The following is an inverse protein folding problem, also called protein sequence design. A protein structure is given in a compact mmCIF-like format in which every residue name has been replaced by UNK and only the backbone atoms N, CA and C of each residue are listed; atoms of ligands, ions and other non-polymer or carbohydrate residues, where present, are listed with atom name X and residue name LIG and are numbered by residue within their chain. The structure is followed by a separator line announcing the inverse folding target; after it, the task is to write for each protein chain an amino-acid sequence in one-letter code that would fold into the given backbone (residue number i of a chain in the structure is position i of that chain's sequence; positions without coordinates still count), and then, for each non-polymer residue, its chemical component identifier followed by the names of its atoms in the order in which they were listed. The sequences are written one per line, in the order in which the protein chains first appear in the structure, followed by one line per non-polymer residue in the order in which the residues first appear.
data_IF_270813194293
#
_entry.id   IF_270813194293
#
_cell.length_a   1.000
_cell.length_b   1.000
_cell.length_c   1.000
_cell.angle_alpha   90.00
_cell.angle_beta   90.00
_cell.angle_gamma   90.00
#
_symmetry.space_group_name_H-M   'P 1'
#
loop_
_entity.id
_entity.type
_entity.pdbx_description
1 polymer ?
#
# COMPACT_ATOMS: atom_id res chain seq x y z
N UNK A 1 -51.20 -48.15 28.90
CA UNK A 1 -52.10 -48.07 27.66
C UNK A 1 -52.99 -47.31 28.46
N UNK A 2 -54.18 -47.00 27.74
CA UNK A 2 -55.64 -46.22 27.92
C UNK A 2 -56.61 -46.27 27.32
N UNK A 3 -57.52 -46.50 27.92
CA UNK A 3 -58.89 -46.31 27.37
C UNK A 3 -59.06 -45.30 27.21
N UNK A 4 -60.03 -45.24 25.24
CA UNK A 4 -60.31 -44.02 25.48
C UNK A 4 -61.66 -44.29 24.81
N UNK A 5 -62.45 -43.10 25.08
CA UNK A 5 -63.99 -43.32 25.13
C UNK A 5 -64.34 -43.37 22.87
N UNK A 6 -65.49 -44.69 22.97
CA UNK A 6 -65.07 -44.97 21.62
C UNK A 6 -64.04 -45.22 20.63
N UNK A 7 -62.99 -45.80 21.30
CA UNK A 7 -62.06 -47.20 20.83
C UNK A 7 -62.42 -48.58 22.00
N UNK A 8 -62.45 -49.39 20.75
CA UNK A 8 -62.82 -50.45 21.25
C UNK A 8 -61.61 -51.12 22.25
N UNK A 9 -60.49 -51.17 21.29
CA UNK A 9 -58.93 -51.24 21.74
C UNK A 9 -58.26 -50.72 22.72
N UNK A 10 -57.58 -51.12 23.70
CA UNK A 10 -56.58 -50.40 24.79
C UNK A 10 -55.38 -49.53 23.63
N UNK A 11 -55.14 -48.40 23.90
CA UNK A 11 -53.91 -47.98 23.02
C UNK A 11 -53.05 -47.31 23.60
N UNK A 12 -51.35 -47.80 23.59
CA UNK A 12 -50.09 -47.17 24.08
C UNK A 12 -50.06 -45.76 23.98
N UNK A 13 -50.30 -44.97 25.16
CA UNK A 13 -49.83 -43.52 24.85
C UNK A 13 -48.50 -43.11 25.73
N UNK A 14 -47.92 -42.67 25.17
CA UNK A 14 -46.38 -42.38 25.37
C UNK A 14 -46.23 -40.34 25.50
N UNK A 15 -45.75 -40.51 26.43
CA UNK A 15 -45.66 -38.50 27.23
C UNK A 15 -44.40 -38.58 27.54
N UNK A 16 -43.45 -38.13 26.39
CA UNK A 16 -42.46 -37.84 26.48
C UNK A 16 -41.55 -36.57 27.28
N UNK A 17 -41.04 -37.08 28.26
CA UNK A 17 -40.54 -36.59 29.20
C UNK A 17 -39.11 -35.81 28.71
N UNK A 18 -38.71 -34.59 28.29
CA UNK A 18 -37.80 -34.14 27.95
C UNK A 18 -37.08 -33.51 29.30
N UNK A 19 -35.81 -34.22 29.39
CA UNK A 19 -35.42 -34.23 31.10
C UNK A 19 -34.13 -32.90 30.62
N UNK A 20 -34.46 -31.87 31.50
CA UNK A 20 -33.82 -30.53 31.08
C UNK A 20 -32.23 -30.53 31.09
N UNK A 21 -31.04 -31.87 30.99
CA UNK A 21 -30.23 -32.02 31.07
C UNK A 21 -29.76 -32.29 29.35
N UNK A 22 -29.38 -31.16 28.39
CA UNK A 22 -28.74 -31.22 27.52
C UNK A 22 -27.24 -31.30 27.60
N UNK A 23 -26.32 -32.24 27.17
CA UNK A 23 -24.94 -32.27 27.52
C UNK A 23 -24.55 -31.25 27.33
N UNK A 24 -23.50 -30.78 28.21
CA UNK A 24 -22.93 -29.40 27.63
C UNK A 24 -21.95 -29.47 26.45
N UNK A 25 -22.00 -30.15 25.64
CA UNK A 25 -20.91 -30.67 24.16
C UNK A 25 -22.23 -30.61 22.69
N UNK A 26 -24.06 -30.03 23.13
CA UNK A 26 -25.00 -30.09 22.37
C UNK A 26 -25.36 -28.94 22.34
N UNK A 27 -25.02 -27.98 23.38
CA UNK A 27 -25.70 -26.35 22.95
C UNK A 27 -24.87 -26.53 21.56
N UNK A 28 -26.08 -26.02 20.62
CA UNK A 28 -25.92 -25.27 19.49
C UNK A 28 -24.74 -23.79 19.91
N UNK A 29 -23.46 -24.00 19.66
CA UNK A 29 -22.52 -23.18 19.57
C UNK A 29 -23.20 -21.97 18.74
N UNK A 30 -24.31 -20.79 18.84
CA UNK A 30 -24.00 -19.76 18.23
C UNK A 30 -23.59 -19.99 17.07
N UNK A 31 -23.58 -20.07 15.87
CA UNK A 31 -22.72 -19.94 15.05
C UNK A 31 -21.86 -18.88 15.07
N UNK A 32 -20.23 -19.00 15.59
CA UNK A 32 -19.59 -17.80 15.66
C UNK A 32 -19.58 -17.01 13.92
N UNK A 33 -20.25 -16.23 13.94
CA UNK A 33 -20.64 -15.01 12.82
C UNK A 33 -19.30 -15.02 12.01
N UNK A 34 -19.54 -15.53 11.23
CA UNK A 34 -18.06 -14.92 10.19
C UNK A 34 -18.19 -13.68 9.56
N UNK A 35 -17.56 -12.85 9.91
CA UNK A 35 -18.07 -11.62 9.13
C UNK A 35 -17.20 -11.92 7.19
N UNK A 36 -17.98 -11.20 6.20
CA UNK A 36 -17.23 -11.50 4.85
C UNK A 36 -15.92 -11.45 5.28
N UNK A 37 -15.13 -12.52 4.60
CA UNK A 37 -13.83 -12.25 4.01
C UNK A 37 -13.52 -10.84 3.51
N UNK A 38 -13.99 -10.06 3.06
CA UNK A 38 -13.81 -8.99 2.75
C UNK A 38 -14.17 -7.80 2.98
N UNK A 39 -13.23 -6.90 3.70
CA UNK A 39 -13.74 -5.45 4.06
C UNK A 39 -15.27 -5.33 4.00
N UNK A 40 -15.78 -4.64 4.68
CA UNK A 40 -17.68 -4.44 4.93
C UNK A 40 -18.27 -2.94 5.52
N UNK A 41 -19.33 -2.72 4.99
CA UNK A 41 -19.55 -1.39 5.27
C UNK A 41 -20.85 -1.24 4.97
N UNK A 42 -22.15 -0.91 6.09
CA UNK A 42 -23.33 -0.34 6.40
C UNK A 42 -23.44 0.91 6.40
N UNK A 43 -24.74 2.00 5.30
CA UNK A 43 -24.61 3.25 5.82
C UNK A 43 -26.20 3.47 6.65
N UNK A 44 -26.10 3.44 7.74
CA UNK A 44 -27.29 3.52 8.13
C UNK A 44 -28.18 5.09 8.25
N UNK A 45 -29.63 4.73 7.87
CA UNK A 45 -30.12 6.08 7.79
C UNK A 45 -29.77 7.31 8.73
N UNK A 46 -29.42 8.22 8.31
CA UNK A 46 -29.05 9.93 9.61
C UNK A 46 -30.35 9.95 9.72
N UNK A 47 -29.91 10.04 11.37
CA UNK A 47 -31.46 10.62 11.76
C UNK A 47 -31.88 12.16 11.65
N UNK A 48 -33.41 12.63 11.87
CA UNK A 48 -33.67 13.16 12.15
C UNK A 48 -34.57 13.96 13.26
N UNK A 49 -33.83 14.46 13.95
CA UNK A 49 -34.03 15.05 15.45
C UNK A 49 -35.58 15.37 15.43
N UNK A 50 -35.42 16.75 14.26
CA UNK A 50 -36.60 17.76 14.23
C UNK A 50 -37.96 16.79 13.54
N UNK A 51 -37.73 15.88 13.41
CA UNK A 51 -39.15 14.88 12.32
C UNK A 51 -39.81 15.85 11.13
N UNK A 52 -38.95 17.11 10.97
CA UNK A 52 -39.33 17.37 9.56
C UNK A 52 -39.25 16.41 8.15
N UNK A 53 -40.48 16.28 7.74
CA UNK A 53 -40.34 15.23 6.74
C UNK A 53 -39.73 16.08 5.15
N UNK A 54 -39.38 17.50 5.01
CA UNK A 54 -38.49 17.39 4.27
C UNK A 54 -37.18 17.50 4.97
N UNK A 55 -36.32 17.34 5.42
CA UNK A 55 -35.33 16.92 6.28
C UNK A 55 -34.78 15.51 6.14
N UNK A 56 -35.80 14.95 6.22
CA UNK A 56 -35.97 13.54 5.92
C UNK A 56 -35.19 12.80 4.67
N UNK A 57 -36.42 13.75 3.55
CA UNK A 57 -36.42 13.41 2.35
C UNK A 57 -34.53 13.48 1.83
N UNK A 58 -33.77 14.62 2.58
CA UNK A 58 -32.77 15.11 2.42
C UNK A 58 -31.79 14.28 2.97
N UNK A 59 -32.11 13.76 4.45
CA UNK A 59 -31.16 12.61 4.99
C UNK A 59 -31.11 11.43 3.89
N UNK A 60 -32.03 10.87 3.75
CA UNK A 60 -32.10 10.07 2.60
C UNK A 60 -31.50 9.96 1.92
N UNK A 61 -32.09 10.85 1.02
CA UNK A 61 -30.54 11.32 -0.07
C UNK A 61 -29.17 11.19 -0.04
N UNK A 62 -28.60 12.04 0.97
CA UNK A 62 -27.65 11.70 1.42
C UNK A 62 -27.30 10.44 1.53
N UNK A 63 -27.50 9.72 2.31
CA UNK A 63 -27.38 8.59 3.21
C UNK A 63 -26.89 7.26 1.25
N UNK A 64 -28.04 7.61 0.14
CA UNK A 64 -28.36 7.31 -0.96
C UNK A 64 -26.66 7.33 -2.08
N UNK A 65 -26.64 8.76 -1.92
CA UNK A 65 -25.26 9.29 -2.25
C UNK A 65 -23.86 8.67 -1.95
N UNK A 66 -24.06 8.75 -0.43
CA UNK A 66 -23.15 8.14 -0.14
C UNK A 66 -22.90 6.65 -0.40
N UNK A 67 -23.68 6.06 0.19
CA UNK A 67 -23.86 4.61 -0.37
C UNK A 67 -23.37 4.00 -2.47
N UNK A 68 -23.71 5.30 -2.93
CA UNK A 68 -23.42 5.23 -4.28
C UNK A 68 -21.88 5.54 -4.24
N UNK A 69 -21.21 6.63 -3.94
CA UNK A 69 -19.97 7.39 -3.67
C UNK A 69 -19.00 6.19 -3.11
N UNK A 70 -19.64 5.58 -2.23
CA UNK A 70 -18.66 4.25 -1.70
C UNK A 70 -18.65 2.96 -2.22
N UNK A 71 -19.86 2.80 -3.53
CA UNK A 71 -19.40 1.63 -4.12
C UNK A 71 -18.44 1.71 -5.60
N UNK A 72 -18.05 3.09 -5.57
CA UNK A 72 -17.27 2.99 -6.49
C UNK A 72 -15.84 2.55 -6.03
N UNK A 73 -15.62 2.47 -4.36
CA UNK A 73 -14.25 1.85 -4.42
C UNK A 73 -14.15 0.72 -4.21
N UNK A 74 -13.64 -0.30 -4.97
CA UNK A 74 -13.37 -1.89 -5.16
C UNK A 74 -13.39 -2.38 -4.24
N UNK A 75 -12.40 -2.17 -3.35
CA UNK A 75 -12.08 -2.67 -2.37
C UNK A 75 -12.51 -2.89 -1.07
N UNK A 76 -13.79 -2.82 -0.80
CA UNK A 76 -14.88 -3.44 0.14
C UNK A 76 -15.92 -3.88 -0.08
N UNK A 77 -16.37 -4.16 0.61
CA UNK A 77 -18.33 -4.31 0.09
C UNK A 77 -19.00 -3.58 0.80
N UNK A 78 -20.10 -2.42 -0.28
CA UNK A 78 -21.24 -1.67 0.89
C UNK A 78 -22.18 -2.22 0.65
N UNK A 79 -22.99 -2.38 1.68
CA UNK A 79 -24.48 -3.12 1.93
C UNK A 79 -25.36 -2.08 1.63
N UNK A 80 -26.38 -2.86 0.41
CA UNK A 80 -27.52 -1.95 -0.35
C UNK A 80 -28.13 -1.45 0.65
N UNK A 81 -28.97 -0.08 0.40
CA UNK A 81 -29.57 0.91 0.82
C UNK A 81 -30.75 0.16 1.05
N UNK A 82 -31.64 -0.81 0.83
CA UNK A 82 -33.15 -1.40 1.40
C UNK A 82 -32.84 -1.65 2.53
N UNK A 83 -31.42 -2.55 2.50
CA UNK A 83 -30.96 -3.76 3.70
C UNK A 83 -31.15 -2.89 4.89
N UNK A 84 -30.48 -1.67 4.68
CA UNK A 84 -29.91 -0.29 5.97
C UNK A 84 -30.85 0.24 6.42
N UNK A 85 -32.13 0.70 5.38
CA UNK A 85 -33.16 1.39 5.50
C UNK A 85 -34.38 0.53 6.28
N UNK A 86 -34.27 -0.71 6.62
CA UNK A 86 -35.06 -1.45 7.36
C UNK A 86 -34.59 -1.18 9.14
N UNK A 87 -33.73 -0.24 9.20
CA UNK A 87 -33.19 -0.13 10.60
C UNK A 87 -33.80 1.87 10.93
N UNK A 88 -34.58 2.09 9.84
CA UNK A 88 -35.00 3.64 9.61
C UNK A 88 -35.63 4.08 11.53
N UNK A 89 -36.10 3.15 11.74
CA UNK A 89 -36.51 3.82 13.08
C UNK A 89 -36.30 2.55 14.33
N UNK A 90 -35.49 2.18 14.16
CA UNK A 90 -34.98 1.15 15.38
C UNK A 90 -34.10 1.79 15.74
N UNK A 91 -33.90 2.25 16.89
CA UNK A 91 -33.21 2.96 17.83
C UNK A 91 -32.08 1.56 18.49
N UNK A 92 -31.81 0.48 17.62
CA UNK A 92 -30.82 -0.60 18.01
C UNK A 92 -28.86 -0.15 18.44
N UNK A 93 -28.88 -1.29 18.99
CA UNK A 93 -26.96 -1.37 19.56
C UNK A 93 -26.69 -1.28 17.84
N UNK A 94 -25.73 -0.58 17.60
CA UNK A 94 -24.85 -0.67 16.42
C UNK A 94 -24.45 -2.11 16.30
N UNK A 95 -23.40 -2.31 17.34
CA UNK A 95 -23.64 -4.36 17.35
C UNK A 95 -24.03 -5.09 16.61
N UNK A 96 -25.52 -4.93 17.02
CA UNK A 96 -26.55 -5.69 16.61
C UNK A 96 -26.72 -5.34 15.36
N UNK A 97 -26.94 -4.52 14.39
CA UNK A 97 -27.48 -3.82 12.90
C UNK A 97 -25.84 -4.41 12.24
N UNK A 98 -24.83 -4.33 12.80
CA UNK A 98 -23.60 -4.95 12.00
C UNK A 98 -23.76 -6.23 12.28
N UNK A 99 -23.91 -6.94 13.25
CA UNK A 99 -24.16 -8.72 13.64
C UNK A 99 -25.25 -8.70 12.54
N UNK A 100 -26.38 -8.26 12.03
CA UNK A 100 -27.68 -8.73 11.23
C UNK A 100 -27.00 -8.49 9.72
N UNK A 101 -26.50 -7.80 9.82
CA UNK A 101 -25.82 -6.99 8.16
C UNK A 101 -24.82 -7.60 8.21
N UNK A 102 -23.75 -8.12 8.82
CA UNK A 102 -22.95 -8.61 9.17
C UNK A 102 -21.51 -7.98 7.73
N UNK A 103 -21.55 -6.79 8.60
CA UNK A 103 -20.77 -5.87 8.53
C UNK A 103 -19.25 -5.52 9.21
N UNK A 104 -18.19 -5.25 9.10
CA UNK A 104 -16.93 -4.83 9.81
C UNK A 104 -17.16 -3.30 10.27
N UNK A 105 -18.16 -2.64 9.44
CA UNK A 105 -18.04 -1.34 9.87
C UNK A 105 -19.77 -0.85 9.61
N UNK A 106 -19.84 0.59 10.34
CA UNK A 106 -21.41 0.98 10.22
C UNK A 106 -20.93 2.48 10.33
N UNK A 107 -21.64 3.17 9.18
CA UNK A 107 -21.69 4.69 9.19
C UNK A 107 -23.04 4.92 9.82
N UNK A 108 -23.04 5.65 10.48
CA UNK A 108 -24.34 6.61 10.90
C UNK A 108 -24.21 8.15 11.34
N UNK A 109 -25.02 8.59 11.41
CA UNK A 109 -25.17 10.51 11.72
C UNK A 109 -26.42 10.60 12.05
N UNK A 110 -26.66 12.07 12.04
CA UNK A 110 -27.91 13.06 11.81
C UNK A 110 -28.03 14.24 11.67
N UNK A 111 -28.96 14.73 10.89
CA UNK A 111 -28.83 15.79 10.15
C UNK A 111 -29.52 16.76 11.22
N UNK A 112 -29.49 17.87 10.94
CA UNK A 112 -30.23 19.05 11.90
C UNK A 112 -30.00 20.44 10.60
N UNK A 113 -31.53 20.95 10.63
CA UNK A 113 -32.00 22.49 9.98
C UNK A 113 -32.22 23.29 10.79
N UNK A 114 -31.50 24.81 10.97
CA UNK A 114 -32.42 26.13 11.44
C UNK A 114 -32.21 26.86 10.42
N UNK A 115 -33.68 27.08 9.94
CA UNK A 115 -33.61 28.42 9.32
C UNK A 115 -32.26 27.79 8.16
N UNK A 116 -31.54 28.84 7.82
CA UNK A 116 -30.21 28.54 6.26
C UNK A 116 -29.31 28.17 6.84
N UNK A 117 -29.10 27.14 8.06
CA UNK A 117 -27.93 26.57 7.96
C UNK A 117 -28.21 24.71 8.77
N UNK A 118 -27.42 24.50 8.23
CA UNK A 118 -27.66 22.89 7.91
C UNK A 118 -26.18 22.46 9.31
N UNK A 119 -26.58 21.60 10.28
CA UNK A 119 -25.47 20.86 10.67
C UNK A 119 -25.91 19.64 10.46
N UNK A 120 -24.69 18.31 9.89
CA UNK A 120 -25.04 16.92 10.02
C UNK A 120 -23.53 16.53 10.84
N UNK A 121 -23.86 15.56 11.23
CA UNK A 121 -22.55 15.01 12.26
C UNK A 121 -22.89 13.20 11.85
N UNK A 122 -21.30 12.99 10.97
CA UNK A 122 -21.11 11.93 10.55
C UNK A 122 -19.86 10.94 11.01
N UNK A 123 -20.03 9.60 11.56
CA UNK A 123 -19.31 9.09 12.10
C UNK A 123 -19.11 7.18 12.31
N UNK A 124 -18.26 6.98 12.14
CA UNK A 124 -17.88 5.74 11.45
C UNK A 124 -17.12 4.61 12.50
N UNK A 125 -17.94 3.15 13.00
CA UNK A 125 -17.68 2.85 14.20
C UNK A 125 -17.55 1.05 13.42
N UNK A 126 -16.79 0.85 14.16
CA UNK A 126 -15.91 -0.57 13.95
C UNK A 126 -16.62 -1.48 14.83
N UNK A 127 -17.57 -2.91 14.28
CA UNK A 127 -18.15 -3.58 14.84
C UNK A 127 -17.86 -4.77 15.75
N UNK A 128 -16.50 -4.91 15.32
CA UNK A 128 -15.31 -5.73 16.37
C UNK A 128 -15.03 -5.25 17.66
N UNK A 129 -15.13 -3.74 17.49
CA UNK A 129 -14.25 -3.35 18.54
C UNK A 129 -15.62 -2.33 19.72
N UNK A 130 -16.56 -1.59 18.99
CA UNK A 130 -17.66 -1.24 19.20
C UNK A 130 -17.13 0.50 19.72
N UNK A 131 -15.83 0.75 18.66
CA UNK A 131 -14.98 1.57 18.62
C UNK A 131 -15.23 2.86 17.76
N UNK A 132 -15.61 3.98 17.67
CA UNK A 132 -15.54 5.64 16.96
C UNK A 132 -14.01 5.67 16.46
N UNK A 133 -13.83 5.04 15.40
CA UNK A 133 -12.60 5.42 14.50
C UNK A 133 -12.46 6.47 13.55
N UNK A 134 -13.64 7.05 13.43
CA UNK A 134 -14.16 8.43 12.78
C UNK A 134 -14.78 9.46 13.47
N UNK A 135 -15.08 10.54 13.36
CA UNK A 135 -16.86 11.53 14.32
C UNK A 135 -16.24 12.97 13.28
N UNK A 136 -17.42 13.42 12.76
CA UNK A 136 -17.11 14.40 11.79
C UNK A 136 -18.83 15.51 12.08
N UNK A 137 -18.25 16.87 12.29
CA UNK A 137 -19.64 17.40 12.01
C UNK A 137 -19.10 18.95 11.41
N UNK A 138 -20.10 18.53 10.25
CA UNK A 138 -20.09 20.09 8.89
C UNK A 138 -21.26 20.97 9.42
N UNK A 139 -21.01 21.68 9.34
CA UNK A 139 -22.16 23.09 9.32
C UNK A 139 -22.18 24.01 8.20
N UNK A 140 -23.17 24.19 7.39
CA UNK A 140 -23.08 24.63 6.24
C UNK A 140 -24.28 25.87 6.29
N UNK A 141 -23.73 26.71 5.45
CA UNK A 141 -25.08 27.51 5.07
C UNK A 141 -25.79 26.86 3.89
N UNK A 142 -27.09 26.86 3.70
CA UNK A 142 -28.05 26.17 2.42
C UNK A 142 -27.93 27.59 1.14
N UNK A 143 -27.59 27.40 0.62
CA UNK A 143 -27.95 28.10 -0.95
C UNK A 143 -28.41 27.93 -1.62
N UNK A 144 -27.46 26.13 -1.83
CA UNK A 144 -28.21 25.09 -3.00
C UNK A 144 -27.92 23.99 -1.95
N UNK A 145 -28.51 23.54 -2.05
CA UNK A 145 -29.34 22.34 -1.13
C UNK A 145 -28.41 20.87 -1.79
N UNK A 146 -28.52 20.49 -2.93
CA UNK A 146 -28.07 19.78 -3.48
C UNK A 146 -26.16 19.46 -3.80
N UNK A 147 -25.39 21.08 -4.36
CA UNK A 147 -24.31 21.54 -4.30
C UNK A 147 -24.44 21.33 -2.92
N UNK A 148 -24.63 21.50 -1.74
CA UNK A 148 -24.17 21.21 -0.14
C UNK A 148 -24.42 19.42 0.07
N UNK A 149 -25.19 18.72 -0.25
CA UNK A 149 -25.22 17.13 -0.34
C UNK A 149 -24.02 16.87 -1.00
N UNK A 150 -23.50 17.08 -2.22
CA UNK A 150 -22.65 16.75 -3.13
C UNK A 150 -21.39 17.13 -2.43
N UNK A 151 -21.06 17.90 -1.81
CA UNK A 151 -19.97 18.70 -1.05
C UNK A 151 -19.45 17.25 0.14
N UNK A 152 -21.02 17.13 0.79
CA UNK A 152 -20.85 16.60 2.29
C UNK A 152 -20.35 15.05 1.63
N UNK A 153 -21.28 14.57 1.03
CA UNK A 153 -20.80 12.97 0.30
C UNK A 153 -19.83 12.61 -0.05
N UNK A 154 -18.99 13.80 -0.43
CA UNK A 154 -17.54 13.76 -1.01
C UNK A 154 -16.51 13.80 0.31
N UNK A 155 -17.13 14.62 0.89
CA UNK A 155 -16.03 14.84 2.26
C UNK A 155 -16.34 14.17 3.09
N UNK A 156 -17.15 13.32 3.44
CA UNK A 156 -17.21 12.20 4.23
C UNK A 156 -16.78 10.88 3.77
N UNK A 157 -16.94 10.63 2.26
CA UNK A 157 -16.04 9.73 1.79
C UNK A 157 -14.23 9.38 1.94
N UNK A 158 -14.36 10.83 1.09
CA UNK A 158 -12.51 11.40 1.27
C UNK A 158 -12.10 11.14 2.75
N UNK A 159 -13.03 11.40 3.57
CA UNK A 159 -12.45 11.10 5.08
C UNK A 159 -12.74 9.83 5.77
N UNK A 160 -13.36 9.24 5.46
CA UNK A 160 -13.70 7.36 6.22
C UNK A 160 -13.16 6.42 5.00
N UNK A 161 -12.54 6.88 4.22
CA UNK A 161 -11.73 5.57 3.46
C UNK A 161 -10.34 5.60 3.57
N UNK A 162 -9.28 6.59 4.27
CA UNK A 162 -7.93 6.07 4.73
C UNK A 162 -7.89 5.45 6.24
N UNK A 163 -9.65 5.75 7.13
CA UNK A 163 -9.64 5.47 8.54
C UNK A 163 -9.86 4.01 8.28
N UNK A 164 -10.79 3.53 7.15
CA UNK A 164 -11.20 2.31 6.73
C UNK A 164 -10.03 1.17 6.45
N UNK A 165 -8.94 2.26 5.61
CA UNK A 165 -7.78 1.72 5.18
C UNK A 165 -6.72 0.93 6.55
N UNK A 166 -6.79 1.98 6.92
CA UNK A 166 -5.99 2.23 8.58
C UNK A 166 -6.53 0.91 9.25
N UNK A 167 -7.51 0.94 9.78
CA UNK A 167 -8.42 -0.25 10.66
C UNK A 167 -8.00 -1.74 10.05
N UNK A 168 -8.18 -1.61 8.80
CA UNK A 168 -8.64 -3.04 7.95
C UNK A 168 -6.25 -3.59 8.01
N UNK A 169 -5.60 -2.27 8.03
CA UNK A 169 -4.05 -2.63 8.04
C UNK A 169 -4.00 -3.12 9.32
N UNK A 170 -4.29 -2.93 10.51
CA UNK A 170 -4.28 -3.33 11.75
C UNK A 170 -4.92 -5.08 12.20
N UNK A 171 -5.87 -5.03 11.29
CA UNK A 171 -6.70 -6.33 11.51
C UNK A 171 -6.21 -7.53 10.55
N UNK A 172 -5.74 -7.22 9.57
CA UNK A 172 -4.70 -7.87 8.54
C UNK A 172 -3.45 -8.43 9.03
N UNK A 173 -2.97 -7.64 9.68
CA UNK A 173 -1.03 -7.78 10.52
C UNK A 173 -2.08 -9.10 11.53
N UNK A 174 -2.92 -9.13 12.14
CA UNK A 174 -2.98 -10.10 13.35
C UNK A 174 -3.93 -11.56 12.62
N UNK A 175 -4.14 -11.48 11.46
CA UNK A 175 -4.94 -12.39 10.64
C UNK A 175 -3.52 -13.55 10.18
N UNK A 176 -4.07 -15.48 10.29
CA UNK A 176 -2.81 -16.08 9.52
C UNK A 176 -2.87 -16.02 8.14
N UNK A 177 -1.95 -15.83 7.65
CA UNK A 177 -1.95 -15.52 6.04
C UNK A 177 -3.05 -16.41 5.29
N UNK A 178 -3.07 -17.86 5.62
CA UNK A 178 -3.81 -18.42 5.04
C UNK A 178 -5.93 -18.35 5.43
N UNK A 179 -5.90 -17.26 5.72
CA UNK A 179 -7.34 -16.51 5.99
C UNK A 179 -7.27 -15.50 5.15
N UNK A 180 -6.39 -14.78 4.73
CA UNK A 180 -6.35 -13.79 3.97
C UNK A 180 -6.70 -13.78 2.23
N UNK A 181 -7.88 -12.73 2.29
CA UNK A 181 -8.30 -12.39 0.89
C UNK A 181 -7.34 -11.87 -0.34
N UNK A 182 -7.44 -11.47 -1.49
CA UNK A 182 -6.51 -11.48 -2.33
C UNK A 182 -6.00 -9.89 -2.11
N UNK A 183 -6.87 -9.09 -1.89
CA UNK A 183 -6.63 -7.55 -1.24
C UNK A 183 -5.94 -7.47 0.20
N UNK A 184 -6.64 -8.77 1.22
CA UNK A 184 -5.48 -8.77 2.16
C UNK A 184 -4.33 -9.10 2.35
N UNK A 185 -3.57 -9.87 1.65
CA UNK A 185 -2.37 -10.26 0.74
C UNK A 185 -1.74 -9.23 0.46
N UNK A 186 -2.27 -8.22 -0.76
CA UNK A 186 -1.13 -7.50 -1.01
C UNK A 186 -1.17 -6.54 0.24
N UNK A 187 -2.10 -6.02 0.88
CA UNK A 187 -1.94 -5.13 1.72
C UNK A 187 -0.74 -5.57 3.20
N UNK A 188 -0.81 -6.81 3.03
CA UNK A 188 -0.04 -7.29 4.19
C UNK A 188 1.58 -7.49 3.19
N UNK A 189 1.73 -7.91 2.04
CA UNK A 189 2.91 -7.83 1.10
C UNK A 189 3.33 -6.45 1.27
N UNK A 190 2.88 -5.38 1.03
CA UNK A 190 3.26 -3.57 0.88
C UNK A 190 4.11 -3.54 2.38
N UNK A 191 3.39 -3.96 3.95
CA UNK A 191 4.00 -3.73 4.76
C UNK A 191 5.22 -4.35 4.74
N UNK A 192 5.47 -5.60 4.62
CA UNK A 192 7.08 -5.93 3.83
C UNK A 192 8.02 -5.97 3.07
N UNK A 193 7.29 -5.05 2.15
CA UNK A 193 7.98 -4.32 0.64
C UNK A 193 8.72 -3.28 1.47
N UNK A 194 7.69 -2.72 2.88
CA UNK A 194 8.23 -1.18 3.45
C UNK A 194 9.55 -1.37 4.09
N UNK A 195 10.06 -2.67 4.58
CA UNK A 195 11.18 -3.24 5.31
C UNK A 195 12.38 -3.96 5.04
N UNK A 196 11.84 -4.35 3.31
CA UNK A 196 12.91 -4.74 2.62
C UNK A 196 14.76 -5.14 2.77
N UNK A 197 13.67 -6.64 4.23
CA UNK A 197 14.99 -7.72 4.75
C UNK A 197 14.68 -8.44 3.61
N UNK A 198 15.86 -9.55 3.57
CA UNK A 198 15.28 -10.88 2.52
C UNK A 198 14.31 -11.53 3.32
N UNK A 199 13.99 -12.26 4.25
CA UNK A 199 12.88 -12.04 4.92
C UNK A 199 11.28 -11.60 4.55
N UNK A 200 11.13 -10.21 4.26
CA UNK A 200 10.46 -9.58 4.17
C UNK A 200 10.18 -9.77 2.90
N UNK A 201 11.30 -9.64 1.78
CA UNK A 201 10.95 -9.62 0.24
C UNK A 201 10.70 -11.14 -0.09
N UNK A 202 10.83 -12.01 0.77
CA UNK A 202 10.34 -13.77 0.73
C UNK A 202 9.00 -13.37 1.03
N UNK A 203 8.47 -13.43 2.26
CA UNK A 203 7.51 -13.00 2.66
C UNK A 203 5.91 -12.42 1.90
N UNK A 204 7.04 -10.97 1.63
CA UNK A 204 5.79 -10.43 0.20
C UNK A 204 5.86 -11.21 -1.05
N UNK A 205 6.57 -11.93 -1.42
CA UNK A 205 6.08 -12.55 -2.72
C UNK A 205 5.30 -13.75 -2.55
N UNK A 206 5.48 -14.71 -1.41
CA UNK A 206 4.75 -15.08 -0.84
C UNK A 206 2.80 -15.16 -0.99
N UNK A 207 3.10 -14.07 -0.25
CA UNK A 207 1.56 -13.41 -0.45
C UNK A 207 1.32 -12.97 -1.34
N UNK A 208 1.90 -12.28 -2.45
CA UNK A 208 1.75 -11.77 -3.73
C UNK A 208 1.05 -12.68 -4.90
N UNK A 209 1.89 -14.31 -4.60
CA UNK A 209 1.47 -14.92 -5.45
C UNK A 209 0.31 -15.65 -4.85
N UNK A 210 0.24 -15.60 -3.66
CA UNK A 210 -1.64 -16.34 -3.01
C UNK A 210 -2.60 -14.73 -3.73
N UNK A 211 -2.09 -13.25 -3.62
CA UNK A 211 -3.18 -12.69 -4.08
C UNK A 211 -3.65 -12.82 -5.21
N UNK A 212 -2.44 -13.55 -6.60
CA UNK A 212 -2.59 -13.57 -7.68
C UNK A 212 -3.18 -14.88 -7.54
N UNK A 213 -3.34 -16.11 -6.86
CA UNK A 213 -4.26 -17.36 -7.34
C UNK A 213 -5.40 -17.41 -6.94
N UNK A 214 -5.64 -16.65 -5.74
CA UNK A 214 -7.22 -15.71 -4.94
C UNK A 214 -7.87 -14.80 -6.53
N UNK A 215 -7.27 -13.92 -6.73
CA UNK A 215 -7.41 -12.93 -7.35
C UNK A 215 -6.40 -12.94 -9.20
N UNK A 216 -7.02 -13.57 -10.01
CA UNK A 216 -5.97 -13.53 -11.29
C UNK A 216 -6.03 -11.99 -11.72
N UNK A 217 -6.96 -11.46 -11.84
CA UNK A 217 -7.38 -10.10 -12.48
C UNK A 217 -6.79 -8.85 -11.44
N UNK A 218 -6.36 -9.50 -10.25
CA UNK A 218 -5.57 -8.29 -9.51
C UNK A 218 -4.89 -7.40 -10.36
N UNK A 219 -4.60 -6.21 -11.13
CA UNK A 219 -3.57 -5.86 -11.73
C UNK A 219 -2.76 -5.46 -10.30
N UNK A 220 -2.68 -4.97 -9.52
CA UNK A 220 -1.62 -4.71 -8.00
C UNK A 220 -1.14 -5.72 -7.59
N UNK A 221 -1.25 -6.94 -7.51
CA UNK A 221 -0.83 -7.80 -7.13
C UNK A 221 0.19 -7.97 -7.64
N UNK A 222 -0.57 -8.37 -9.25
CA UNK A 222 0.85 -8.27 -10.35
C UNK A 222 1.73 -7.52 -10.57
N UNK A 223 1.58 -6.07 -10.23
CA UNK A 223 2.43 -5.02 -10.18
C UNK A 223 3.31 -4.87 -9.39
N UNK A 224 3.29 -5.77 -8.11
CA UNK A 224 4.14 -6.10 -6.57
C UNK A 224 4.87 -6.85 -6.88
N UNK A 225 4.53 -8.03 -7.42
CA UNK A 225 5.43 -9.53 -7.41
C UNK A 225 6.53 -9.17 -8.88
N UNK A 226 6.56 -8.07 -9.27
CA UNK A 226 8.06 -8.12 -10.09
C UNK A 226 8.99 -7.27 -9.19
N UNK A 227 8.87 -6.09 -7.97
CA UNK A 227 9.21 -5.93 -7.01
C UNK A 227 10.54 -6.44 -6.43
N UNK A 228 9.92 -7.77 -5.50
CA UNK A 228 10.92 -8.56 -5.11
C UNK A 228 11.67 -9.31 -5.71
N UNK A 229 11.41 -9.16 -6.80
CA UNK A 229 12.65 -9.85 -8.18
C UNK A 229 13.54 -9.03 -8.70
N UNK A 230 12.77 -7.48 -8.94
CA UNK A 230 13.89 -6.65 -9.25
C UNK A 230 15.01 -6.27 -8.18
N UNK A 231 14.03 -6.20 -7.14
CA UNK A 231 14.91 -6.00 -5.91
C UNK A 231 16.36 -7.06 -5.61
N UNK A 232 16.02 -8.35 -6.05
CA UNK A 232 16.66 -9.60 -5.79
C UNK A 232 18.21 -9.21 -6.81
N UNK A 233 17.60 -8.60 -8.27
CA UNK A 233 18.92 -8.34 -9.46
C UNK A 233 19.67 -7.14 -9.22
N UNK A 234 19.07 -5.77 -8.59
CA UNK A 234 19.73 -4.87 -8.05
C UNK A 234 20.63 -4.65 -6.44
N UNK A 235 20.32 -6.42 -5.99
CA UNK A 235 21.60 -6.55 -4.64
C UNK A 235 22.34 -7.29 -5.24
N UNK A 236 22.18 -7.94 -6.22
CA UNK A 236 23.42 -9.45 -7.34
C UNK A 236 22.61 -10.62 -6.51
N UNK A 237 21.63 -10.48 -5.54
CA UNK A 237 20.72 -12.55 -5.06
C UNK A 237 20.04 -12.64 -6.15
N UNK A 238 20.04 -12.80 -7.47
CA UNK A 238 19.08 -12.89 -8.99
C UNK A 238 19.66 -12.87 -10.23
N UNK A 239 19.66 -13.91 -10.40
CA UNK A 239 20.08 -14.20 -12.28
C UNK A 239 18.98 -13.10 -12.98
N UNK A 240 19.21 -11.92 -13.60
CA UNK A 240 18.93 -11.65 -14.90
C UNK A 240 18.16 -11.70 -15.68
N UNK A 241 18.67 -13.02 -16.30
CA UNK A 241 17.54 -14.06 -17.08
C UNK A 241 16.57 -15.00 -16.43
N UNK A 242 16.41 -14.76 -15.14
CA UNK A 242 15.34 -15.35 -14.92
C UNK A 242 14.33 -13.86 -14.19
N UNK A 243 15.05 -13.03 -13.77
CA UNK A 243 14.18 -12.11 -13.18
C UNK A 243 13.37 -10.92 -13.85
N UNK A 244 14.34 -11.05 -14.89
CA UNK A 244 13.37 -9.53 -15.99
C UNK A 244 12.13 -10.42 -16.33
N UNK A 245 12.31 -11.68 -17.71
CA UNK A 245 11.27 -12.21 -18.13
C UNK A 245 10.19 -12.22 -17.13
N UNK A 246 10.40 -12.49 -15.87
CA UNK A 246 9.18 -12.91 -14.68
C UNK A 246 8.82 -11.48 -14.68
N UNK A 247 9.57 -11.00 -14.31
CA UNK A 247 9.18 -9.09 -13.58
C UNK A 247 7.86 -8.27 -14.66
N UNK A 248 9.07 -8.57 -16.27
CA UNK A 248 8.41 -8.22 -17.23
C UNK A 248 6.39 -8.88 -17.82
N UNK A 249 6.52 -10.32 -17.54
CA UNK A 249 5.07 -10.70 -17.17
C UNK A 249 4.31 -10.27 -16.58
N UNK A 250 4.78 -10.09 -15.43
CA UNK A 250 4.06 -8.98 -13.70
C UNK A 250 3.81 -8.38 -14.72
N UNK A 251 4.50 -6.99 -15.08
CA UNK A 251 4.34 -6.01 -15.52
C UNK A 251 3.20 -5.55 -16.41
N UNK A 252 3.46 -6.23 -17.95
CA UNK A 252 2.85 -6.62 -18.81
C UNK A 252 1.26 -6.81 -18.30
N UNK A 253 0.81 -8.13 -17.54
CA UNK A 253 -0.20 -8.70 -17.12
C UNK A 253 -0.81 -7.06 -16.23
N UNK A 254 -0.22 -6.74 -15.34
CA UNK A 254 -0.48 -5.53 -14.66
C UNK A 254 -0.83 -4.38 -15.52
N UNK A 255 -0.23 -3.62 -16.30
CA UNK A 255 -0.57 -3.02 -17.48
C UNK A 255 -2.10 -2.97 -17.96
N UNK A 256 -1.71 -4.43 -18.57
CA UNK A 256 -3.59 -5.07 -19.62
C UNK A 256 -4.90 -5.24 -18.77
N UNK A 257 -4.69 -5.19 -17.11
CA UNK A 257 -5.90 -5.07 -16.55
C UNK A 257 -6.13 -3.79 -16.11
N UNK A 258 -5.25 -3.32 -16.20
CA UNK A 258 -6.11 -1.82 -16.13
C UNK A 258 -4.68 -0.43 -15.74
N UNK A 259 -4.28 0.66 -16.71
CA UNK A 259 -3.42 1.25 -16.61
C UNK A 259 -3.00 2.00 -15.34
N UNK A 260 -4.04 2.61 -14.11
CA UNK A 260 -4.28 3.28 -12.99
C UNK A 260 -3.44 3.30 -12.19
N UNK A 261 -2.58 2.23 -11.80
CA UNK A 261 -2.17 1.95 -10.42
C UNK A 261 -0.77 2.29 -10.64
N UNK A 262 -0.44 2.97 -9.62
CA UNK A 262 1.25 3.48 -9.90
C UNK A 262 1.98 2.82 -9.49
N UNK A 263 1.92 1.63 -8.91
CA UNK A 263 2.80 0.61 -8.99
C UNK A 263 3.19 -0.18 -10.34
N UNK A 264 1.93 -0.60 -11.23
CA UNK A 264 2.62 -1.02 -12.14
C UNK A 264 3.92 0.01 -12.79
N UNK A 265 3.31 1.38 -13.22
CA UNK A 265 4.30 1.51 -13.42
C UNK A 265 5.94 2.18 -13.21
N UNK A 266 5.36 2.51 -11.58
CA UNK A 266 6.51 2.37 -10.99
C UNK A 266 7.76 0.60 -11.41
N UNK A 267 7.09 -0.29 -11.28
CA UNK A 267 7.79 -1.68 -11.41
C UNK A 267 8.56 -1.97 -13.03
N UNK A 268 7.16 -1.32 -13.98
CA UNK A 268 8.03 -1.02 -15.66
C UNK A 268 9.35 0.08 -15.03
N UNK A 269 9.22 0.92 -14.56
CA UNK A 269 10.56 1.93 -14.50
C UNK A 269 11.68 1.24 -13.48
N UNK A 270 11.56 0.40 -12.85
CA UNK A 270 12.33 -0.59 -12.26
C UNK A 270 13.09 -1.11 -13.14
N UNK A 271 12.19 -1.83 -13.91
CA UNK A 271 12.59 -2.42 -14.79
C UNK A 271 13.44 -2.44 -16.28
N UNK A 272 13.06 -0.93 -16.37
CA UNK A 272 13.66 -0.53 -17.34
C UNK A 272 14.70 -0.23 -17.10
N UNK A 273 15.50 0.76 -15.82
CA UNK A 273 15.79 1.34 -15.06
C UNK A 273 17.44 0.03 -14.73
N UNK A 274 17.12 -1.35 -14.69
CA UNK A 274 18.03 -2.46 -15.01
C UNK A 274 18.21 -2.80 -15.59
N UNK A 275 17.47 -2.56 -16.97
CA UNK A 275 18.04 -2.87 -18.54
C UNK A 275 18.34 -1.52 -19.25
N UNK A 276 18.91 -0.76 -18.61
CA UNK A 276 19.44 0.35 -18.58
C UNK A 276 19.07 1.43 -20.13
N UNK A 277 17.54 1.24 -20.02
CA UNK A 277 16.52 1.93 -20.65
C UNK A 277 16.16 2.98 -20.03
N UNK A 278 17.05 4.18 -19.76
CA UNK A 278 16.97 5.43 -19.02
C UNK A 278 15.53 6.28 -19.40
N UNK A 279 15.42 6.62 -20.48
CA UNK A 279 14.51 7.18 -21.16
C UNK A 279 12.87 6.50 -21.05
N UNK A 280 13.36 5.34 -21.23
CA UNK A 280 11.44 4.21 -21.09
C UNK A 280 11.73 4.64 -19.18
N UNK A 281 12.82 4.14 -18.56
CA UNK A 281 12.39 4.47 -16.66
C UNK A 281 11.67 5.63 -16.64
N UNK A 282 12.32 6.37 -17.00
CA UNK A 282 12.20 7.91 -17.04
C UNK A 282 10.66 8.22 -16.52
N UNK A 283 10.14 7.91 -18.22
CA UNK A 283 8.90 8.32 -18.47
C UNK A 283 7.62 7.26 -17.30
N UNK A 284 7.89 6.03 -17.32
CA UNK A 284 7.82 5.09 -16.73
C UNK A 284 7.59 5.57 -14.92
N UNK A 285 8.33 6.07 -14.28
CA UNK A 285 8.04 7.08 -13.33
C UNK A 285 7.61 8.07 -13.16
N UNK A 286 7.41 9.00 -14.19
CA UNK A 286 6.72 10.07 -14.10
C UNK A 286 5.32 9.73 -14.21
N UNK A 287 4.78 8.17 -14.86
CA UNK A 287 3.59 8.23 -15.05
C UNK A 287 3.21 7.58 -13.33
N UNK A 288 3.81 7.09 -13.51
CA UNK A 288 3.91 6.52 -11.63
C UNK A 288 3.46 7.61 -10.61
N UNK A 289 4.38 9.06 -10.80
CA UNK A 289 3.84 9.99 -10.11
C UNK A 289 2.99 10.89 -10.53
N UNK A 290 2.33 10.67 -11.78
CA UNK A 290 1.02 11.37 -12.03
C UNK A 290 -0.35 10.70 -11.12
N UNK A 291 -0.11 9.37 -11.18
CA UNK A 291 -0.85 8.84 -10.79
C UNK A 291 -1.40 8.55 -9.45
N UNK A 292 -0.05 9.08 -8.78
CA UNK A 292 0.49 9.47 -7.22
C UNK A 292 1.88 10.23 -6.75
N UNK A 293 1.09 11.53 -6.47
CA UNK A 293 1.99 12.63 -6.26
C UNK A 293 2.99 12.54 -5.25
N UNK A 294 2.38 11.45 -4.23
CA UNK A 294 3.12 11.61 -3.10
C UNK A 294 3.78 10.19 -3.08
N UNK A 295 3.92 9.80 -4.03
CA UNK A 295 4.77 8.42 -3.94
C UNK A 295 6.35 8.49 -4.32
N UNK A 296 6.62 8.51 -2.64
CA UNK A 296 8.03 9.16 -2.45
C UNK A 296 9.01 8.56 -3.47
N UNK A 297 8.91 6.56 -3.17
CA UNK A 297 9.68 5.82 -3.51
C UNK A 297 9.91 6.13 -4.82
N UNK A 298 9.08 6.36 -5.98
CA UNK A 298 9.01 6.53 -7.66
C UNK A 298 9.79 7.98 -7.95
N UNK A 299 9.69 9.19 -6.55
CA UNK A 299 10.70 10.27 -6.84
C UNK A 299 11.77 9.70 -6.83
N UNK A 300 12.32 9.40 -5.82
CA UNK A 300 13.66 8.46 -5.51
C UNK A 300 14.32 7.78 -6.76
N UNK A 301 13.41 6.96 -7.33
CA UNK A 301 13.75 5.79 -8.07
C UNK A 301 14.20 7.21 -9.68
N UNK A 302 13.15 7.74 -9.93
CA UNK A 302 12.83 8.59 -11.09
C UNK A 302 14.34 9.77 -11.07
N UNK A 303 15.13 9.95 -9.66
CA UNK A 303 16.05 10.54 -9.15
C UNK A 303 17.11 10.18 -9.96
N UNK A 304 16.95 8.62 -9.31
CA UNK A 304 18.43 7.79 -10.18
C UNK A 304 18.13 7.09 -11.46
N UNK A 305 17.42 7.11 -11.91
CA UNK A 305 17.22 6.78 -13.63
C UNK A 305 17.44 8.26 -14.23
N UNK A 306 16.91 9.48 -13.64
CA UNK A 306 18.10 11.12 -14.28
C UNK A 306 19.39 11.07 -13.93
N UNK A 307 19.86 10.79 -12.34
CA UNK A 307 21.63 10.78 -12.76
C UNK A 307 21.95 9.60 -13.14
N UNK A 308 21.44 8.30 -13.89
CA UNK A 308 22.14 7.60 -14.53
C UNK A 308 21.84 8.00 -16.24
N UNK A 309 20.97 9.09 -16.60
CA UNK A 309 20.94 9.67 -17.82
C UNK A 309 21.56 10.63 -17.85
N UNK A 310 22.40 11.12 -16.77
CA UNK A 310 23.63 12.28 -16.85
C UNK A 310 22.54 14.00 -16.43
N UNK A 311 21.04 13.91 -16.27
CA UNK A 311 20.51 15.14 -15.83
C UNK A 311 20.65 15.15 -15.00
N UNK A 312 21.85 16.00 -14.18
CA UNK A 312 22.65 15.72 -12.75
C UNK A 312 21.04 17.04 -11.57
N UNK A 313 21.01 17.97 -12.49
CA UNK A 313 19.96 19.04 -11.85
C UNK A 313 18.57 18.27 -11.51
N UNK A 314 17.75 17.77 -12.41
CA UNK A 314 16.87 17.36 -12.44
C UNK A 314 16.68 15.85 -11.29
N UNK A 315 18.17 15.10 -10.86
CA UNK A 315 17.68 14.26 -10.52
C UNK A 315 18.10 14.65 -9.11
N UNK A 316 18.96 15.51 -8.58
CA UNK A 316 18.74 16.24 -7.18
C UNK A 316 17.57 16.93 -6.59
N UNK A 317 16.59 17.32 -7.74
CA UNK A 317 15.52 17.91 -7.59
C UNK A 317 14.34 16.52 -7.37
N UNK A 318 14.45 15.71 -7.86
CA UNK A 318 13.41 14.70 -7.74
C UNK A 318 14.06 14.16 -6.60
N UNK A 319 15.36 13.56 -5.86
CA UNK A 319 15.93 12.76 -4.82
C UNK A 319 15.39 13.72 -3.45
N UNK A 320 15.39 15.08 -3.91
CA UNK A 320 15.39 16.07 -2.37
C UNK A 320 13.75 15.87 -2.30
N UNK A 321 12.96 16.00 -3.41
CA UNK A 321 11.43 15.88 -3.00
C UNK A 321 11.39 14.54 -2.56
N UNK A 322 11.93 12.93 -3.10
CA UNK A 322 11.65 11.97 -2.41
C UNK A 322 12.22 11.91 -0.82
N UNK A 323 13.23 12.77 -0.28
CA UNK A 323 13.74 12.67 0.84
C UNK A 323 12.87 13.59 1.47
N UNK A 324 12.27 14.87 0.78
CA UNK A 324 11.06 15.38 2.28
C UNK A 324 10.04 14.94 2.17
N UNK A 325 9.50 14.62 1.52
CA UNK A 325 8.12 13.46 1.24
C UNK A 325 8.43 12.57 2.80
N UNK A 326 9.54 11.07 2.46
CA UNK A 326 10.22 10.56 3.60
C UNK A 326 11.52 10.37 4.10
N UNK A 327 11.76 11.62 4.98
CA UNK A 327 12.57 11.47 5.78
C UNK A 327 13.85 10.51 6.49
N UNK A 328 12.66 9.55 6.51
CA UNK A 328 13.06 8.01 7.80
C UNK A 328 13.19 6.99 6.64
N UNK A 329 12.66 7.01 5.16
CA UNK A 329 12.65 6.29 4.28
C UNK A 329 13.45 5.11 4.22
N UNK A 330 13.34 3.72 4.41
CA UNK A 330 14.25 2.33 4.23
C UNK A 330 15.09 2.61 3.25
N UNK A 331 14.63 3.27 1.75
CA UNK A 331 15.59 3.46 0.69
C UNK A 331 16.27 4.87 0.59
N UNK A 332 16.05 5.76 1.42
CA UNK A 332 16.93 6.54 2.24
C UNK A 332 18.53 6.89 1.59
N UNK A 333 19.06 5.54 1.57
CA UNK A 333 20.85 5.38 1.60
C UNK A 333 20.97 5.29 -0.23
N UNK A 334 20.06 4.52 -0.89
CA UNK A 334 20.07 4.38 -2.15
C UNK A 334 19.53 5.66 -2.33
N UNK A 335 18.95 6.92 -2.10
CA UNK A 335 18.67 7.86 -2.97
C UNK A 335 19.74 9.03 -2.71
N UNK A 336 20.74 8.70 -1.81
CA UNK A 336 22.00 9.43 -1.38
C UNK A 336 22.56 8.95 -2.16
N UNK A 337 23.10 7.90 -2.50
CA UNK A 337 23.49 7.28 -3.11
C UNK A 337 23.81 7.81 -5.04
N UNK A 338 22.24 7.81 -5.51
CA UNK A 338 22.06 8.13 -6.65
C UNK A 338 22.37 10.10 -6.77
N UNK A 339 22.12 11.06 -5.38
CA UNK A 339 22.36 12.00 -5.19
C UNK A 339 24.05 12.14 -5.79
N UNK A 340 24.64 11.50 -5.02
CA UNK A 340 26.05 10.79 -4.78
C UNK A 340 26.73 11.27 -6.55
N UNK A 341 25.88 10.25 -7.23
CA UNK A 341 26.34 9.86 -8.53
C UNK A 341 26.05 11.43 -9.69
N UNK A 342 24.48 12.14 -9.07
CA UNK A 342 24.47 13.17 -9.85
C UNK A 342 25.44 14.13 -9.64
N UNK A 343 25.86 14.53 -8.53
CA UNK A 343 27.41 15.27 -8.37
C UNK A 343 28.90 14.84 -8.58
N UNK A 344 28.69 13.51 -8.66
CA UNK A 344 30.28 13.27 -9.18
C UNK A 344 30.21 13.75 -11.13
N UNK A 345 29.01 13.28 -11.17
CA UNK A 345 29.05 13.88 -12.93
C UNK A 345 28.81 15.15 -13.50
N UNK A 346 28.83 16.39 -12.07
CA UNK A 346 28.51 17.55 -12.43
C UNK A 346 29.60 17.94 -11.69
N UNK A 347 30.92 17.06 -11.40
CA UNK A 347 31.83 17.52 -10.82
C UNK A 347 32.34 18.16 -9.88
N UNK A 348 30.66 17.92 -8.65
CA UNK A 348 30.67 18.56 -7.37
C UNK A 348 31.24 17.20 -6.43
N UNK A 349 32.38 17.32 -5.96
CA UNK A 349 32.51 15.99 -5.41
C UNK A 349 32.70 15.93 -3.95
N UNK A 350 33.18 17.61 -3.78
CA UNK A 350 32.76 17.58 -2.18
C UNK A 350 31.21 17.25 -1.57
N UNK A 351 30.49 17.34 -2.31
CA UNK A 351 28.91 16.97 -2.11
C UNK A 351 28.77 15.72 -1.92
N UNK A 352 29.24 15.09 -3.10
CA UNK A 352 29.25 13.33 -3.29
C UNK A 352 30.34 12.77 -2.00
N UNK A 353 30.94 12.91 -1.90
CA UNK A 353 31.46 12.38 -0.78
C UNK A 353 30.42 12.49 0.37
N UNK A 354 29.80 13.64 1.38
CA UNK A 354 28.82 13.92 2.24
C UNK A 354 27.40 12.63 1.64
N UNK A 355 27.13 12.63 0.49
CA UNK A 355 26.40 11.69 0.07
C UNK A 355 26.71 10.53 0.27
N UNK A 356 27.62 10.02 0.45
CA UNK A 356 28.05 8.77 0.32
C UNK A 356 28.33 8.27 1.82
N UNK A 357 28.89 9.53 2.94
CA UNK A 357 29.25 9.10 3.97
C UNK A 357 27.59 8.76 4.65
N UNK A 358 26.74 9.33 4.11
CA UNK A 358 25.44 9.45 4.55
C UNK A 358 24.43 8.01 4.54
N UNK A 359 24.61 7.67 2.82
CA UNK A 359 24.65 6.36 2.54
C UNK A 359 25.03 5.53 3.05
N UNK A 360 26.34 5.26 3.86
CA UNK A 360 27.55 4.46 3.79
C UNK A 360 27.40 4.16 5.70
N UNK A 361 27.01 5.41 6.38
CA UNK A 361 26.73 4.99 7.40
C UNK A 361 24.94 4.32 7.99
N UNK A 362 24.42 4.40 7.17
CA UNK A 362 22.81 3.49 6.98
C UNK A 362 23.44 2.18 6.90
N UNK A 363 24.07 2.37 5.16
CA UNK A 363 24.25 1.03 4.76
C UNK A 363 26.02 0.57 4.70
N UNK A 364 26.50 0.11 5.66
CA UNK A 364 28.58 -0.06 5.58
C UNK A 364 28.65 -0.60 4.11
N UNK A 365 27.72 -1.77 4.22
CA UNK A 365 28.61 -3.08 3.06
C UNK A 365 28.04 -2.48 1.65
N UNK A 366 27.17 -0.98 1.20
CA UNK A 366 27.05 -0.80 -0.35
C UNK A 366 27.93 -0.88 -0.50
N UNK A 367 28.74 -2.20 -1.26
CA UNK A 367 29.90 -1.77 -2.28
C UNK A 367 29.66 -0.55 -3.57
N UNK A 368 28.65 -0.34 -4.33
CA UNK A 368 28.45 0.77 -4.96
C UNK A 368 28.49 2.51 -4.94
N UNK A 369 28.11 2.49 -3.30
CA UNK A 369 28.62 3.53 -2.26
C UNK A 369 30.06 3.71 -1.90
N UNK A 370 30.68 2.87 -1.77
CA UNK A 370 31.74 2.74 -1.23
C UNK A 370 33.06 3.01 -2.66
N UNK A 371 32.53 2.64 -3.64
CA UNK A 371 33.67 2.79 -4.87
C UNK A 371 33.20 4.59 -5.60
N UNK A 372 31.99 4.92 -5.57
CA UNK A 372 31.91 6.23 -5.52
C UNK A 372 32.39 6.92 -4.93
N UNK A 373 32.44 7.02 -3.40
CA UNK A 373 33.30 7.49 -2.56
C UNK A 373 34.37 7.39 -2.58
N UNK A 374 35.18 6.60 -3.38
CA UNK A 374 36.55 6.66 -3.61
C UNK A 374 36.99 7.66 -4.45
N UNK A 375 36.10 7.61 -6.12
CA UNK A 375 36.18 7.92 -7.45
C UNK A 375 35.84 9.57 -6.83
N UNK A 376 34.98 10.16 -6.26
CA UNK A 376 34.81 11.20 -5.08
C UNK A 376 35.78 12.02 -4.61
N UNK A 377 36.78 11.16 -3.61
CA UNK A 377 37.95 11.60 -3.30
C UNK A 377 39.10 11.90 -4.10
N UNK A 378 39.23 10.80 -5.24
CA UNK A 378 40.08 11.12 -6.27
C UNK A 378 39.99 12.32 -6.66
N UNK A 379 38.97 12.95 -7.08
CA UNK A 379 38.18 14.26 -8.08
C UNK A 379 38.13 15.29 -6.48
N UNK A 380 38.92 15.08 -5.36
CA UNK A 380 39.40 16.08 -4.42
C UNK A 380 40.55 16.02 -4.44
N UNK A 381 41.38 15.40 -5.58
CA UNK A 381 42.72 15.04 -4.75
C UNK A 381 43.08 13.97 -3.76
N UNK A 382 42.32 13.91 -2.75
CA UNK A 382 42.44 13.15 -1.87
C UNK A 382 42.58 11.42 -1.73
N UNK A 383 43.89 10.99 -2.57
CA UNK A 383 44.15 9.73 -3.37
C UNK A 383 44.47 9.13 -2.12
N UNK A 384 45.00 9.22 -1.34
CA UNK A 384 45.55 8.62 -0.26
C UNK A 384 44.44 7.93 0.40
N UNK A 385 43.29 8.83 0.92
CA UNK A 385 41.98 8.51 1.52
C UNK A 385 41.21 7.57 0.31
N UNK A 386 40.93 8.06 -1.03
CA UNK A 386 40.67 6.79 -2.34
C UNK A 386 40.92 5.48 -1.80
N UNK A 387 42.25 5.31 -1.13
CA UNK A 387 43.01 3.91 -1.38
C UNK A 387 42.78 3.26 -0.17
N UNK A 388 42.59 3.85 0.87
CA UNK A 388 41.65 3.13 1.94
C UNK A 388 40.78 2.80 1.69
N UNK A 389 39.64 3.79 1.21
CA UNK A 389 38.68 2.77 0.90
C UNK A 389 38.10 2.00 0.15
N UNK A 390 39.03 2.05 -1.14
CA UNK A 390 39.18 0.35 -1.47
C UNK A 390 39.91 -0.36 -0.86
N UNK A 391 40.85 -0.53 -0.25
CA UNK A 391 41.32 -1.20 0.25
C UNK A 391 40.42 -2.15 1.45
N UNK A 392 39.62 -1.28 2.03
CA UNK A 392 38.33 -2.07 3.04
C UNK A 392 37.43 -2.73 2.52
N UNK A 393 37.09 -1.80 1.12
CA UNK A 393 35.70 -2.42 0.48
C UNK A 393 36.18 -4.11 -0.32
N UNK A 394 37.77 -4.03 -1.02
CA UNK A 394 38.75 -5.30 -1.36
C UNK A 394 39.04 -6.15 -0.04
N UNK A 395 38.58 -5.75 1.05
CA UNK A 395 38.38 -7.15 2.35
C UNK A 395 37.13 -7.47 2.59
N UNK A 396 36.01 -6.84 1.59
CA UNK A 396 34.85 -7.08 2.30
C UNK A 396 34.45 -8.18 0.71
N UNK A 397 34.56 -8.06 -0.05
CA UNK A 397 35.10 -8.34 -1.28
C UNK A 397 35.94 -8.81 -2.61
N UNK A 398 36.97 -9.96 -2.14
CA UNK A 398 38.20 -9.63 -2.78
C UNK A 398 38.47 -9.87 -3.96
N UNK A 399 37.29 -10.29 -4.23
CA UNK A 399 37.04 -10.40 -6.09
C UNK A 399 36.53 -9.29 -7.05
N UNK A 400 36.51 -7.91 -6.39
CA UNK A 400 36.07 -6.73 -7.33
C UNK A 400 37.32 -6.02 -7.70
N UNK A 401 36.63 -5.61 -9.14
CA UNK A 401 37.42 -5.06 -9.98
C UNK A 401 36.93 -4.44 -10.85
N UNK A 402 37.94 -3.47 -11.80
CA UNK A 402 37.08 -2.96 -12.77
C UNK A 402 36.72 -3.67 -13.85
N UNK A 403 37.08 -4.78 -14.29
CA UNK A 403 36.75 -5.84 -15.48
C UNK A 403 35.51 -6.88 -15.18
N UNK A 404 35.59 -7.15 -13.63
CA UNK A 404 34.48 -8.73 -13.59
C UNK A 404 32.95 -7.74 -13.59
N UNK A 405 32.65 -6.67 -14.09
CA UNK A 405 31.65 -6.51 -14.40
C UNK A 405 31.24 -5.42 -14.46
N UNK A 406 32.10 -4.37 -15.09
CA UNK A 406 32.21 -2.91 -15.20
C UNK A 406 31.12 -2.15 -15.25
N UNK A 407 30.41 -2.01 -15.52
CA UNK A 407 29.11 -1.51 -15.05
C UNK A 407 27.91 -2.38 -14.86
N UNK A 408 27.82 -3.11 -13.90
CA UNK A 408 26.84 -3.68 -13.67
C UNK A 408 25.15 -2.75 -13.30
N UNK A 409 24.32 -2.66 -14.12
CA UNK A 409 23.81 -1.31 -14.22
C UNK A 409 24.95 0.13 -14.76
N UNK A 410 24.57 0.49 -15.82
CA UNK A 410 25.37 1.62 -16.47
C UNK A 410 25.53 2.71 -15.15
N UNK A 411 26.61 2.89 -14.47
CA UNK A 411 26.75 3.79 -13.70
C UNK A 411 26.78 5.28 -14.03
N UNK A 412 27.26 5.92 -14.93
CA UNK A 412 26.75 6.88 -16.22
C UNK A 412 26.62 6.24 -17.32
N UNK A 413 25.22 7.07 -18.18
CA UNK A 413 24.81 7.24 -19.38
C UNK A 413 25.63 8.32 -20.35
N UNK A 414 26.97 9.06 -19.82
CA UNK A 414 27.18 10.12 -20.11
C UNK A 414 28.93 9.23 -19.95
N UNK A 415 29.12 8.96 -21.74
CA UNK A 415 30.54 8.22 -21.46
C UNK A 415 31.88 8.87 -20.97
N UNK A 416 31.66 10.38 -21.19
CA UNK A 416 33.29 11.22 -20.04
C UNK A 416 32.85 11.10 -18.73
N UNK A 417 31.68 10.57 -17.68
CA UNK A 417 31.41 10.79 -16.60
C UNK A 417 31.89 9.45 -16.34
N UNK A 418 31.73 8.40 -16.86
CA UNK A 418 31.89 6.66 -17.37
C UNK A 418 33.38 6.51 -17.52
N UNK A 419 34.17 7.33 -18.10
CA UNK A 419 35.48 7.15 -18.39
C UNK A 419 36.29 7.77 -17.08
N UNK A 420 35.72 9.03 -16.21
CA UNK A 420 36.42 9.46 -14.90
C UNK A 420 36.08 8.51 -14.15
N UNK A 421 35.04 8.36 -14.08
CA UNK A 421 34.52 7.21 -12.25
C UNK A 421 35.83 6.02 -12.93
N UNK A 422 35.58 5.50 -13.82
CA UNK A 422 36.62 4.23 -14.06
C UNK A 422 38.50 4.57 -13.65
N UNK A 423 38.54 5.95 -14.13
CA UNK A 423 40.28 6.24 -14.06
C UNK A 423 40.24 6.73 -12.67
N UNK A 424 39.01 7.24 -12.15
CA UNK A 424 39.25 7.66 -10.84
C UNK A 424 39.43 6.23 -9.86
N UNK A 425 38.59 5.19 -9.82
CA UNK A 425 38.89 3.77 -9.42
C UNK A 425 40.23 3.06 -9.54
N UNK A 426 40.94 3.09 -10.47
CA UNK A 426 42.18 3.14 -10.80
C UNK A 426 43.19 3.50 -10.14
N UNK A 427 43.43 4.81 -10.09
CA UNK A 427 43.65 5.56 -8.83
C UNK A 427 43.79 5.32 -7.67
N UNK A 428 42.67 5.07 -7.10
CA UNK A 428 42.12 4.61 -5.78
C UNK A 428 42.78 3.21 -5.24
N UNK A 429 43.40 2.65 -6.17
CA UNK A 429 44.13 1.36 -6.15
C UNK A 429 42.97 -0.16 -6.40
N UNK A 430 41.75 0.22 -7.50
CA UNK A 430 41.07 -0.93 -7.80
C UNK A 430 41.88 -1.91 -8.70
N UNK A 431 41.82 -3.11 -8.57
CA UNK A 431 42.58 -3.92 -9.61
C UNK A 431 41.39 -4.02 -10.41
N UNK A 432 42.52 -4.67 -12.34
CA UNK A 432 41.46 -4.13 -13.56
C UNK A 432 40.79 -5.69 -12.96
#
# INVERSE_FOLDING_TARGET
MRALKNIAQPIHVYRVRAEDRVPAALRPTEPAFTFPDKPSIAVLPFQNPSGDPMQEFFADGMVDDIITALSKLRWFFVIARNSTFAYKDRSGDVRQVARDLGVHYVLEGSVRRSGQRLRITAQLIDAGSAGHIWAERYDREVTDIFAVQDEITQSVVAAIEPQLYAAEHVRIQSRPPESLDAWGCVIRALWHLGRITLDDLESAEQLLHRAVSLGPRYAKAHSLLAFPKLSGVARGSSDTAIAFPLAEQHVRTALALGDNDPWSHFALGLLETLRSQQEEAIAAFRRAIELNANFALAHGCLGGSLAFAGKSDAALEAIERALRMSPYDPFAPLFSHFAAMAHFASGNYANGVERERIALRARPALLPARRLLAACLVGLGQVDHARVVIADALKADPGMSIGKDAFGYAVFGRQADQERYVAALRQAGLPE
#
